data_IF_911241582699
#
_entry.id   IF_911241582699
#
_cell.length_a   1.000
_cell.length_b   1.000
_cell.length_c   1.000
_cell.angle_alpha   90.00
_cell.angle_beta   90.00
_cell.angle_gamma   90.00
#
_symmetry.space_group_name_H-M   'P 1'
#
loop_
_entity.id
_entity.type
_entity.pdbx_description
1 polymer ?
#
# COMPACT_ATOMS: atom_id res chain seq x y z
N UNK A 1 6.90 -28.37 28.37
CA UNK A 1 6.75 -28.32 26.42
C UNK A 1 7.84 -28.34 25.59
N UNK A 2 7.74 -28.53 24.73
CA UNK A 2 9.35 -29.31 23.57
C UNK A 2 9.71 -27.68 23.26
N UNK A 3 10.42 -27.65 23.13
CA UNK A 3 11.17 -26.27 22.56
C UNK A 3 11.34 -25.90 21.47
N UNK A 4 11.49 -27.35 21.12
CA UNK A 4 11.48 -27.67 19.42
C UNK A 4 10.20 -27.49 18.60
N UNK A 5 8.98 -27.88 19.15
CA UNK A 5 7.22 -27.32 18.59
C UNK A 5 7.59 -25.86 19.20
N UNK A 6 7.96 -25.03 19.73
CA UNK A 6 7.80 -23.83 19.74
C UNK A 6 8.58 -23.05 18.99
N UNK A 7 9.77 -23.25 18.63
CA UNK A 7 10.77 -22.70 17.37
C UNK A 7 9.89 -23.29 15.76
N UNK A 8 9.09 -24.11 15.93
CA UNK A 8 8.31 -24.63 14.52
C UNK A 8 7.64 -23.31 14.65
N UNK A 9 6.83 -23.38 15.67
CA UNK A 9 5.61 -22.14 15.40
C UNK A 9 5.94 -21.13 15.53
N UNK A 10 7.31 -20.63 15.99
CA UNK A 10 7.72 -19.14 15.81
C UNK A 10 8.43 -19.10 14.13
N UNK A 11 9.06 -20.25 14.00
CA UNK A 11 9.34 -20.45 12.57
C UNK A 11 8.13 -19.63 11.18
N UNK A 12 7.06 -20.73 11.83
CA UNK A 12 5.96 -20.69 10.91
C UNK A 12 5.20 -19.36 11.10
N UNK A 13 4.96 -18.22 12.27
CA UNK A 13 4.66 -17.65 11.97
C UNK A 13 5.41 -16.72 11.57
N UNK A 14 6.77 -16.28 11.63
CA UNK A 14 7.48 -15.30 10.44
C UNK A 14 7.44 -15.84 9.15
N UNK A 15 6.98 -16.84 8.50
CA UNK A 15 6.98 -17.49 7.36
C UNK A 15 5.57 -16.67 6.76
N UNK A 16 4.07 -16.97 7.98
CA UNK A 16 3.19 -16.03 7.62
C UNK A 16 3.06 -14.46 7.46
N UNK A 17 4.19 -14.53 8.57
CA UNK A 17 4.31 -12.72 8.29
C UNK A 17 4.70 -11.98 6.91
N UNK A 18 5.90 -12.35 6.53
CA UNK A 18 7.10 -12.36 5.45
C UNK A 18 5.87 -12.67 4.07
N UNK A 19 4.88 -13.23 4.08
CA UNK A 19 3.86 -13.51 3.07
C UNK A 19 2.51 -13.07 3.07
N UNK A 20 2.33 -12.07 4.10
CA UNK A 20 1.32 -11.27 4.40
C UNK A 20 1.97 -9.85 3.78
N UNK A 21 2.92 -9.71 4.43
CA UNK A 21 3.77 -8.52 4.09
C UNK A 21 4.26 -8.83 2.14
N UNK A 22 4.59 -9.59 1.33
CA UNK A 22 4.82 -9.60 0.19
C UNK A 22 3.48 -9.55 -0.66
N UNK A 23 2.53 -9.86 -0.03
CA UNK A 23 1.01 -9.84 -0.82
C UNK A 23 0.35 -8.59 -0.98
N UNK A 24 1.24 -7.62 0.23
CA UNK A 24 0.91 -6.14 0.32
C UNK A 24 1.43 -5.34 -0.81
N UNK A 25 3.00 -5.94 -0.99
CA UNK A 25 3.98 -5.22 -1.91
C UNK A 25 4.13 -5.29 -3.10
N UNK A 26 3.81 -6.42 -3.33
CA UNK A 26 3.04 -7.03 -5.03
C UNK A 26 1.81 -6.43 -5.18
N UNK A 27 0.76 -5.76 -4.20
CA UNK A 27 -0.56 -5.29 -5.18
C UNK A 27 -0.34 -4.13 -5.02
N UNK A 28 -0.91 -4.10 -6.44
CA UNK A 28 -1.09 -2.60 -6.75
C UNK A 28 -2.67 -2.02 -6.20
N UNK A 29 -2.10 -0.23 -5.87
CA UNK A 29 -3.24 0.33 -5.24
C UNK A 29 -4.07 1.30 -6.27
N UNK A 30 -4.73 1.87 -6.93
CA UNK A 30 -5.53 2.52 -7.65
C UNK A 30 -6.50 3.09 -6.94
N UNK A 31 -6.11 4.59 -7.16
CA UNK A 31 -7.28 6.01 -7.01
C UNK A 31 -7.38 6.96 -7.95
N UNK A 32 -8.59 7.27 -8.22
CA UNK A 32 -8.98 8.18 -9.38
C UNK A 32 -10.03 9.48 -8.55
N UNK A 33 -9.37 10.44 -9.16
CA UNK A 33 -10.12 11.90 -8.33
C UNK A 33 -10.02 12.70 -9.50
N UNK A 34 -11.38 12.76 -10.11
CA UNK A 34 -11.91 13.25 -10.95
C UNK A 34 -11.06 12.95 -12.58
N UNK A 35 -10.37 13.92 -13.43
CA UNK A 35 -9.40 13.31 -14.15
C UNK A 35 -7.81 12.76 -14.47
N UNK A 36 -7.86 12.70 -12.71
CA UNK A 36 -6.65 11.96 -12.50
C UNK A 36 -6.81 10.49 -11.63
N UNK A 37 -5.96 9.39 -12.18
CA UNK A 37 -5.85 8.25 -11.74
C UNK A 37 -4.21 8.07 -11.08
N UNK A 38 -4.00 7.41 -10.21
CA UNK A 38 -2.84 7.32 -9.64
C UNK A 38 -2.82 5.74 -9.35
N UNK A 39 -1.55 4.96 -9.77
CA UNK A 39 -1.47 3.66 -9.48
C UNK A 39 -0.15 3.64 -8.46
N UNK A 40 -0.34 3.04 -7.73
CA UNK A 40 0.60 2.85 -6.65
C UNK A 40 1.06 1.30 -5.99
N UNK A 41 2.14 0.83 -5.88
CA UNK A 41 2.66 -0.31 -5.59
C UNK A 41 2.09 -0.55 -3.76
N UNK A 42 2.17 -1.85 -3.29
CA UNK A 42 1.91 -1.82 -1.85
C UNK A 42 3.64 -1.41 -1.14
N UNK A 43 4.66 -1.10 -1.90
CA UNK A 43 5.64 -0.58 -1.78
C UNK A 43 5.84 0.66 -1.32
N UNK A 44 4.27 0.98 -1.75
CA UNK A 44 4.53 3.06 -1.48
C UNK A 44 5.40 3.90 -2.85
N UNK A 45 5.54 2.95 -4.03
CA UNK A 45 6.26 3.58 -5.25
C UNK A 45 4.73 3.37 -5.97
N UNK A 46 5.28 4.85 -5.94
CA UNK A 46 4.45 5.53 -7.70
C UNK A 46 4.41 4.97 -9.65
N UNK A 47 3.87 4.02 -9.33
CA UNK A 47 4.30 3.55 -10.67
C UNK A 47 3.50 4.21 -12.23
N UNK A 48 2.12 4.74 -11.96
CA UNK A 48 1.80 5.51 -13.01
C UNK A 48 0.54 6.65 -12.54
N UNK A 49 1.04 7.39 -13.20
CA UNK A 49 -0.19 8.71 -13.10
C UNK A 49 -1.13 8.66 -14.43
N UNK A 50 -1.99 8.64 -14.58
CA UNK A 50 -3.30 9.22 -15.71
C UNK A 50 -3.78 10.18 -15.72
N UNK A 51 -3.49 11.04 -16.67
CA UNK A 51 -4.53 12.58 -16.82
C UNK A 51 -5.44 12.39 -18.31
N UNK A 52 -6.75 12.28 -18.08
CA UNK A 52 -7.39 11.96 -18.60
C UNK A 52 -7.85 13.32 -19.10
N UNK A 53 -7.47 14.21 -19.88
CA UNK A 53 -7.83 15.31 -20.16
C UNK A 53 -7.13 15.99 -21.25
N UNK A 54 -7.85 16.32 -22.47
CA UNK A 54 -7.15 16.82 -23.59
C UNK A 54 -6.49 17.93 -23.96
N UNK A 55 -6.82 19.06 -23.24
CA UNK A 55 -6.23 20.40 -22.66
C UNK A 55 -6.24 20.75 -21.46
N UNK A 56 -5.18 21.59 -21.07
CA UNK A 56 -5.11 22.12 -20.03
C UNK A 56 -4.41 23.48 -19.63
N UNK A 57 -5.50 24.51 -18.88
CA UNK A 57 -5.47 25.85 -19.17
C UNK A 57 -4.77 26.13 -18.06
N UNK A 58 -4.12 27.67 -17.37
CA UNK A 58 -4.03 27.33 -16.26
C UNK A 58 -4.22 27.39 -14.97
N UNK A 59 -5.76 27.36 -14.72
CA UNK A 59 -6.10 27.37 -13.57
C UNK A 59 -6.35 25.55 -13.61
N UNK A 60 -6.45 24.78 -14.85
CA UNK A 60 -6.65 23.23 -14.63
C UNK A 60 -5.04 23.11 -13.93
N UNK A 61 -3.97 23.56 -13.86
CA UNK A 61 -2.63 23.23 -13.60
C UNK A 61 -2.68 23.01 -12.37
N UNK A 62 -3.63 24.06 -11.70
CA UNK A 62 -3.33 24.17 -10.00
C UNK A 62 -4.18 22.91 -9.49
N UNK A 63 -5.72 23.03 -10.08
CA UNK A 63 -6.19 21.81 -9.71
C UNK A 63 -5.76 20.33 -10.16
N UNK A 64 -5.09 19.96 -11.02
CA UNK A 64 -3.67 18.85 -11.51
C UNK A 64 -2.92 18.29 -10.33
N UNK A 65 -2.02 19.48 -9.84
CA UNK A 65 -1.31 19.24 -8.86
C UNK A 65 -2.25 18.75 -7.55
N UNK A 66 -2.97 19.60 -7.21
CA UNK A 66 -4.18 18.78 -5.90
C UNK A 66 -4.84 17.46 -6.04
N UNK A 67 -4.97 17.27 -7.48
CA UNK A 67 -5.59 16.28 -7.49
C UNK A 67 -4.72 15.13 -7.50
N UNK A 68 -3.49 14.91 -7.46
CA UNK A 68 -2.65 14.65 -7.60
C UNK A 68 -2.14 13.81 -6.27
N UNK A 69 -2.05 14.91 -5.64
CA UNK A 69 -2.03 14.88 -3.78
C UNK A 69 -2.63 14.09 -3.21
N UNK A 70 -4.01 13.94 -3.68
CA UNK A 70 -5.21 13.72 -3.19
C UNK A 70 -5.33 12.13 -3.16
N UNK A 71 -5.14 11.50 -5.06
CA UNK A 71 -4.87 10.53 -5.14
C UNK A 71 -4.09 9.61 -4.80
N UNK A 72 -2.76 10.16 -4.57
CA UNK A 72 -1.40 9.21 -4.23
C UNK A 72 -1.60 9.62 -2.40
N UNK A 73 -2.63 9.88 -2.16
CA UNK A 73 -2.27 10.04 -0.48
C UNK A 73 -3.25 9.06 -0.24
N UNK A 74 -4.43 8.80 -0.59
CA UNK A 74 -5.94 7.96 -0.62
C UNK A 74 -4.75 6.45 -1.14
N UNK A 75 -4.13 6.36 -1.89
CA UNK A 75 -3.28 5.12 -2.30
C UNK A 75 -2.32 4.76 -0.60
N UNK A 76 -2.10 5.67 -0.46
CA UNK A 76 -1.09 5.47 0.57
C UNK A 76 -1.50 4.84 2.26
N UNK A 77 -2.82 5.67 2.69
CA UNK A 77 -3.83 5.27 3.53
C UNK A 77 -4.61 3.80 3.39
N UNK A 78 -4.79 3.40 1.48
CA UNK A 78 -5.41 2.11 1.25
C UNK A 78 -4.33 1.27 1.55
N UNK A 79 -2.59 1.24 1.47
CA UNK A 79 -1.93 0.40 1.75
C UNK A 79 -1.18 -0.17 3.13
N UNK A 80 -1.55 1.69 3.81
CA UNK A 80 -1.68 1.37 5.55
C UNK A 80 -2.76 0.49 6.04
N UNK A 81 -3.82 0.65 5.56
CA UNK A 81 -4.73 0.05 6.09
C UNK A 81 -4.77 -1.78 6.25
N UNK A 82 -4.60 -1.82 4.82
CA UNK A 82 -4.21 -3.03 3.92
C UNK A 82 -3.39 -3.62 4.82
N UNK A 83 -2.17 -3.10 5.11
CA UNK A 83 -1.30 -3.30 5.85
C UNK A 83 -1.39 -3.88 7.55
N UNK A 84 -1.72 -2.83 7.84
CA UNK A 84 -2.56 -2.96 9.58
C UNK A 84 -3.29 -4.61 9.40
N UNK A 85 -4.26 -4.86 8.32
CA UNK A 85 -5.76 -5.68 8.63
C UNK A 85 -4.70 -7.02 8.30
N UNK A 86 -3.48 -7.28 7.62
CA UNK A 86 -2.54 -8.22 7.18
C UNK A 86 -1.71 -8.36 8.37
N UNK A 87 -1.28 -7.75 8.65
CA UNK A 87 -0.05 -7.90 10.06
C UNK A 87 -1.00 -7.44 11.60
N UNK A 88 -1.77 -6.97 12.03
CA UNK A 88 -2.47 -7.25 12.96
C UNK A 88 -2.78 -8.33 13.64
N UNK A 89 -2.74 -9.59 12.89
CA UNK A 89 -2.92 -11.14 13.44
C UNK A 89 -1.96 -11.49 14.33
N UNK A 90 -0.80 -10.65 14.15
CA UNK A 90 0.98 -10.85 14.56
C UNK A 90 1.10 -10.42 15.30
N UNK A 91 0.14 -9.64 16.09
CA UNK A 91 0.14 -7.95 17.43
C UNK A 91 1.69 -7.64 17.06
N UNK A 92 2.49 -7.39 18.35
CA UNK A 92 3.55 -7.08 18.30
C UNK A 92 4.72 -7.05 17.57
N UNK A 93 4.91 -8.34 16.97
CA UNK A 93 5.81 -9.38 15.69
C UNK A 93 5.94 -7.90 14.86
N UNK A 94 4.60 -7.78 14.19
CA UNK A 94 4.74 -6.95 13.03
C UNK A 94 5.59 -5.90 12.76
N UNK A 95 5.57 -5.30 14.26
CA UNK A 95 6.91 -4.18 14.29
C UNK A 95 8.14 -4.64 14.16
N UNK A 96 8.67 -5.61 14.01
CA UNK A 96 10.12 -6.25 13.82
C UNK A 96 10.62 -6.67 12.70
N UNK A 97 9.69 -6.27 11.65
CA UNK A 97 10.10 -6.63 9.90
C UNK A 97 10.17 -5.58 9.35
#
# INVERSE_FOLDING_TARGET
>A
MNMQAMMQQVQKLQRDMLKAKKEVEEKTYVSTQSFVTVETKGTKEIVKITIEQDSLDKDDIEMLEDLIVVAANENIKAINKDTESKMGKFGGMAGLL
#
